data_IF_144260442580
#
_entry.id   IF_144260442580
#
_cell.length_a   1.000
_cell.length_b   1.000
_cell.length_c   1.000
_cell.angle_alpha   90.00
_cell.angle_beta   90.00
_cell.angle_gamma   90.00
#
_symmetry.space_group_name_H-M   'P 1'
#
loop_
_entity.id
_entity.type
_entity.pdbx_description
1 polymer ?
#
# COMPACT_ATOMS: atom_id res chain seq x y z
N UNK A 1 -23.51 6.32 11.90
CA UNK A 1 -21.89 5.73 11.94
C UNK A 1 -22.46 4.15 11.66
N UNK A 2 -21.16 3.22 10.94
CA UNK A 2 -21.10 2.30 10.56
C UNK A 2 -21.16 1.69 11.54
N UNK A 3 -22.15 0.53 12.15
CA UNK A 3 -22.00 -0.69 13.15
C UNK A 3 -21.06 -2.10 12.91
N UNK A 4 -20.43 -2.39 11.70
CA UNK A 4 -19.71 -3.36 11.30
C UNK A 4 -18.46 -3.24 11.71
N UNK A 5 -17.60 -2.34 12.38
CA UNK A 5 -16.14 -2.08 12.70
C UNK A 5 -16.05 -2.51 14.29
N UNK A 6 -17.02 -2.44 15.01
CA UNK A 6 -17.09 -2.88 16.25
C UNK A 6 -16.16 -3.95 16.86
N UNK A 7 -14.98 -3.27 17.23
CA UNK A 7 -13.95 -4.73 17.84
C UNK A 7 -12.69 -5.21 16.80
N UNK A 8 -12.76 -4.89 15.50
CA UNK A 8 -11.96 -4.43 14.47
C UNK A 8 -10.81 -3.66 14.38
N UNK A 9 -9.81 -3.82 14.38
CA UNK A 9 -8.26 -3.19 14.12
C UNK A 9 -8.43 -3.12 12.61
N UNK A 10 -8.35 -1.52 11.88
CA UNK A 10 -8.47 -1.04 10.72
C UNK A 10 -7.53 -1.62 10.07
N UNK A 11 -5.77 -1.23 10.71
CA UNK A 11 -4.77 -1.41 10.57
C UNK A 11 -4.37 -3.47 9.86
N UNK A 12 -5.30 -4.06 10.91
CA UNK A 12 -5.01 -5.52 10.22
C UNK A 12 -6.09 -5.64 9.17
N UNK A 13 -7.30 -5.31 9.19
CA UNK A 13 -8.11 -5.26 8.22
C UNK A 13 -7.13 -5.26 6.54
N UNK A 14 -6.77 -3.96 6.50
CA UNK A 14 -6.06 -3.20 5.62
C UNK A 14 -4.86 -4.13 5.04
N UNK A 15 -4.28 -4.79 6.14
CA UNK A 15 -2.65 -5.40 5.67
C UNK A 15 -3.40 -6.83 5.54
N UNK A 16 -4.66 -7.43 5.90
CA UNK A 16 -5.33 -8.95 5.45
C UNK A 16 -5.67 -8.55 4.03
N UNK A 17 -6.72 -7.73 3.82
CA UNK A 17 -6.91 -7.67 2.44
C UNK A 17 -6.02 -7.53 1.24
N UNK A 18 -5.10 -7.04 2.10
CA UNK A 18 -3.98 -5.97 0.78
C UNK A 18 -2.92 -7.48 0.42
N UNK A 19 -2.69 -8.50 1.79
CA UNK A 19 -2.10 -9.72 1.26
C UNK A 19 -3.05 -10.52 0.35
N UNK A 20 -4.14 -10.89 0.34
CA UNK A 20 -5.55 -11.32 -0.15
C UNK A 20 -5.29 -11.39 -1.63
N UNK A 21 -5.15 -9.64 -1.93
CA UNK A 21 -4.87 -8.68 -2.90
C UNK A 21 -3.87 -9.67 -3.73
N UNK A 22 -2.53 -9.42 -2.63
CA UNK A 22 -1.78 -9.72 -3.81
C UNK A 22 -1.17 -10.77 -4.36
N UNK A 23 -1.99 -12.09 -4.16
CA UNK A 23 -2.37 -13.41 -4.70
C UNK A 23 -2.97 -13.16 -5.82
N UNK A 24 -3.64 -12.65 -6.36
CA UNK A 24 -4.36 -11.98 -7.29
C UNK A 24 -3.30 -10.88 -8.14
N UNK A 25 -2.65 -9.46 -7.52
CA UNK A 25 -1.76 -8.82 -8.16
C UNK A 25 -0.23 -9.20 -8.01
N UNK A 26 0.14 -10.10 -8.11
CA UNK A 26 1.27 -10.61 -8.01
C UNK A 26 2.29 -10.33 -8.28
N UNK A 27 2.61 -9.90 -9.26
CA UNK A 27 3.93 -8.65 -9.84
C UNK A 27 4.21 -7.47 -8.92
N UNK A 28 2.78 -7.16 -7.79
CA UNK A 28 2.95 -5.37 -6.65
C UNK A 28 3.98 -6.03 -5.67
N UNK A 29 4.15 -7.42 -5.34
CA UNK A 29 4.76 -8.05 -4.42
C UNK A 29 6.47 -8.11 -4.74
N UNK A 30 6.55 -7.93 -5.82
CA UNK A 30 8.17 -8.37 -6.77
C UNK A 30 9.35 -7.38 -6.22
N UNK A 31 10.23 -6.96 -7.56
CA UNK A 31 11.21 -5.36 -7.55
C UNK A 31 11.14 -5.17 -8.96
N UNK A 32 11.53 -4.08 -8.75
CA UNK A 32 11.97 -3.53 -9.89
C UNK A 32 13.01 -4.08 -10.49
N UNK A 33 13.38 -4.43 -12.13
CA UNK A 33 14.86 -4.72 -12.46
C UNK A 33 14.75 -3.96 -13.89
N UNK A 34 16.51 -4.06 -13.89
CA UNK A 34 16.60 -3.90 -15.33
C UNK A 34 16.37 -5.03 -16.40
N UNK A 35 16.06 -5.07 -17.48
CA UNK A 35 15.85 -6.11 -17.76
C UNK A 35 16.71 -5.93 -19.18
N UNK A 36 16.48 -6.79 -20.70
CA UNK A 36 17.08 -6.62 -21.66
C UNK A 36 16.43 -5.24 -22.50
N UNK A 37 17.31 -4.91 -22.97
CA UNK A 37 17.46 -3.66 -23.66
C UNK A 37 16.75 -2.23 -23.00
N UNK A 38 17.44 -2.48 -21.32
CA UNK A 38 17.71 -1.68 -20.37
C UNK A 38 16.18 -1.29 -20.28
N UNK A 39 14.73 -2.21 -20.32
CA UNK A 39 13.19 -2.04 -20.16
C UNK A 39 13.47 -2.35 -18.26
N UNK A 40 12.56 -1.29 -17.68
CA UNK A 40 12.20 -1.85 -16.72
C UNK A 40 11.16 -3.20 -16.47
N UNK A 41 11.51 -4.04 -15.80
CA UNK A 41 10.92 -5.31 -15.36
C UNK A 41 10.31 -5.62 -14.38
N UNK A 42 9.52 -6.61 -13.70
CA UNK A 42 9.24 -7.10 -12.46
C UNK A 42 9.86 -8.43 -12.14
N UNK A 43 10.50 -8.37 -11.05
CA UNK A 43 11.17 -9.56 -10.55
C UNK A 43 10.21 -10.09 -9.61
N UNK A 44 9.42 -11.31 -10.24
CA UNK A 44 8.89 -11.63 -9.03
C UNK A 44 8.59 -12.18 -7.82
N UNK A 45 9.88 -12.06 -6.91
CA UNK A 45 10.12 -12.84 -6.03
C UNK A 45 9.18 -12.97 -4.52
N UNK A 46 7.68 -12.78 -4.47
CA UNK A 46 6.96 -12.44 -3.29
C UNK A 46 7.51 -12.15 -2.24
N UNK A 47 8.33 -11.11 -2.22
CA UNK A 47 8.89 -10.76 -0.62
C UNK A 47 8.13 -9.76 -0.48
N UNK A 48 6.79 -9.24 -0.74
CA UNK A 48 6.17 -8.44 -0.46
C UNK A 48 5.83 -6.93 -0.70
N UNK A 49 4.72 -6.20 -0.24
CA UNK A 49 4.35 -4.55 -0.13
C UNK A 49 5.14 -4.31 1.07
N UNK A 50 5.49 -2.76 1.02
CA UNK A 50 6.19 -2.26 2.69
C UNK A 50 4.82 -1.49 2.52
N UNK A 51 4.37 -1.99 4.30
CA UNK A 51 2.93 -1.39 4.42
C UNK A 51 3.47 -0.61 5.69
N UNK A 52 2.66 0.96 6.27
CA UNK A 52 3.36 1.53 7.17
C UNK A 52 2.12 2.31 7.62
N UNK A 53 1.86 2.02 9.49
CA UNK A 53 0.98 2.39 10.16
C UNK A 53 1.50 3.91 10.57
N UNK A 54 0.68 4.94 10.48
CA UNK A 54 0.93 6.35 10.74
C UNK A 54 -0.09 7.01 11.45
N UNK A 55 -0.12 7.78 12.65
CA UNK A 55 -0.88 8.44 13.03
C UNK A 55 0.05 10.21 12.86
N UNK A 56 -1.00 11.15 13.47
CA UNK A 56 -1.10 12.66 13.09
C UNK A 56 -1.83 12.93 13.71
N UNK A 57 -1.67 14.09 14.64
CA UNK A 57 -2.28 15.24 15.35
C UNK A 57 -3.15 16.25 14.32
N UNK A 58 -3.23 16.05 13.37
CA UNK A 58 -4.40 17.05 12.24
C UNK A 58 -5.64 15.68 12.15
N UNK A 59 -6.91 16.74 11.48
CA UNK A 59 -7.95 16.19 11.12
C UNK A 59 -8.02 15.96 9.65
N UNK A 60 -8.78 15.05 8.61
CA UNK A 60 -8.12 14.79 7.55
C UNK A 60 -9.05 16.36 6.59
N UNK A 61 -9.74 17.38 7.07
CA UNK A 61 -9.87 18.18 6.37
C UNK A 61 -8.81 19.36 6.86
N UNK A 62 -7.99 19.31 7.63
CA UNK A 62 -7.38 20.13 7.43
C UNK A 62 -5.73 20.11 6.48
N UNK A 63 -5.65 18.55 6.24
CA UNK A 63 -5.04 18.19 4.56
C UNK A 63 -5.54 19.36 3.27
N UNK A 64 -6.64 19.81 3.42
CA UNK A 64 -7.19 19.84 2.18
C UNK A 64 -7.22 19.09 0.90
N UNK A 65 -6.94 19.32 -0.20
CA UNK A 65 -6.60 18.87 -1.51
C UNK A 65 -5.03 18.15 -2.09
N UNK A 66 -4.25 18.25 -1.26
CA UNK A 66 -2.78 18.21 -1.32
C UNK A 66 -2.38 16.63 -1.13
N UNK A 67 -2.92 15.91 -2.58
CA UNK A 67 -2.18 15.17 -3.18
C UNK A 67 -0.89 16.12 -4.20
N UNK A 68 -0.03 16.31 -3.07
CA UNK A 68 1.43 17.11 -3.24
C UNK A 68 2.38 15.78 -3.92
N UNK A 69 2.82 15.87 -5.41
CA UNK A 69 3.55 15.19 -5.46
C UNK A 69 4.62 14.76 -4.88
N UNK A 70 5.30 13.47 -3.88
CA UNK A 70 6.33 13.48 -3.52
C UNK A 70 7.94 14.43 -3.79
N UNK A 71 7.72 14.85 -3.03
CA UNK A 71 8.88 15.59 -3.46
C UNK A 71 10.51 15.10 -3.73
N UNK A 72 11.03 15.02 -4.87
CA UNK A 72 11.92 14.61 -5.60
C UNK A 72 13.07 14.99 -4.26
#
# INVERSE_FOLDING_TARGET
>A
MNSSMEGKDPVMIIRDALAKTLVYYYPHAGRLIEGPDNKVMVNCTAEGVVFVEANAHATIEELGDMVLPPCR
#
